data_IF_701677234876
#
_entry.id   IF_701677234876
#
_cell.length_a   1.000
_cell.length_b   1.000
_cell.length_c   1.000
_cell.angle_alpha   90.00
_cell.angle_beta   90.00
_cell.angle_gamma   90.00
#
_symmetry.space_group_name_H-M   'P 1'
#
loop_
_entity.id
_entity.type
_entity.pdbx_description
1 polymer ?
#
# COMPACT_ATOMS: atom_id res chain seq x y z
N UNK A 1 -5.53 -17.44 -2.86
CA UNK A 1 -6.00 -18.52 -3.72
C UNK A 1 -5.90 -19.90 -2.58
N UNK A 2 -6.67 -20.59 -2.27
CA UNK A 2 -6.51 -22.01 -2.43
C UNK A 2 -7.63 -22.84 -3.61
N UNK A 3 -6.96 -23.70 -3.96
CA UNK A 3 -8.00 -25.02 -5.16
C UNK A 3 -8.27 -23.99 -6.39
N UNK A 4 -8.06 -22.98 -6.82
CA UNK A 4 -8.34 -22.39 -8.21
C UNK A 4 -7.60 -22.67 -9.10
N UNK A 5 -8.11 -23.02 -10.15
CA UNK A 5 -7.97 -23.01 -11.38
C UNK A 5 -6.71 -22.04 -11.67
N UNK A 6 -5.43 -22.43 -11.68
CA UNK A 6 -4.30 -21.80 -12.09
C UNK A 6 -3.86 -21.08 -13.84
N UNK A 7 -5.12 -21.22 -14.17
CA UNK A 7 -4.77 -20.85 -15.72
C UNK A 7 -6.12 -19.13 -14.90
N UNK A 8 -6.90 -19.36 -14.66
CA UNK A 8 -8.02 -18.21 -14.00
C UNK A 8 -6.96 -17.59 -13.33
N UNK A 9 -5.71 -17.74 -12.42
CA UNK A 9 -5.17 -16.83 -11.26
C UNK A 9 -4.34 -16.48 -12.26
N UNK A 10 -3.83 -16.91 -13.28
CA UNK A 10 -2.83 -16.18 -14.55
C UNK A 10 -3.55 -15.29 -15.41
N UNK A 11 -5.21 -15.72 -16.04
CA UNK A 11 -5.85 -14.46 -16.68
C UNK A 11 -6.26 -13.32 -15.51
N UNK A 12 -6.05 -13.59 -14.56
CA UNK A 12 -6.66 -12.79 -13.77
C UNK A 12 -5.23 -10.79 -13.24
N UNK A 13 -4.05 -12.42 -13.37
CA UNK A 13 -2.83 -11.26 -13.54
C UNK A 13 -2.68 -10.60 -14.28
N UNK A 14 -2.99 -11.17 -15.48
CA UNK A 14 -3.31 -10.67 -17.18
C UNK A 14 -4.13 -9.64 -17.21
N UNK A 15 -4.98 -9.62 -16.83
CA UNK A 15 -6.54 -8.41 -17.11
C UNK A 15 -5.89 -7.42 -15.83
N UNK A 16 -5.07 -7.26 -14.79
CA UNK A 16 -4.77 -6.30 -13.84
C UNK A 16 -5.29 -6.21 -13.10
N UNK A 17 -6.02 -7.62 -12.76
CA UNK A 17 -6.67 -7.23 -11.61
C UNK A 17 -5.94 -7.09 -10.17
N UNK A 18 -6.75 -6.47 -9.10
CA UNK A 18 -5.91 -6.11 -7.50
C UNK A 18 -6.01 -7.64 -6.91
N UNK A 19 -5.00 -8.17 -7.03
CA UNK A 19 -4.98 -9.53 -6.06
C UNK A 19 -4.21 -9.99 -5.09
N UNK A 20 -4.46 -9.94 -4.03
CA UNK A 20 -3.87 -10.37 -2.70
C UNK A 20 -3.91 -12.04 -2.52
N UNK A 21 -2.89 -12.13 -2.33
CA UNK A 21 -2.62 -14.08 -2.38
C UNK A 21 -1.74 -14.23 -1.53
N UNK A 22 -1.68 -15.55 -0.79
CA UNK A 22 -0.62 -16.39 0.18
C UNK A 22 -0.08 -17.14 -0.27
N UNK A 23 1.47 -17.28 -0.40
CA UNK A 23 1.97 -18.41 -1.12
C UNK A 23 3.54 -18.40 -0.01
N UNK A 24 3.38 -19.71 0.66
CA UNK A 24 4.39 -20.33 1.40
C UNK A 24 4.70 -18.86 3.12
N UNK A 25 3.45 -19.08 3.54
CA UNK A 25 2.62 -18.27 4.72
C UNK A 25 3.03 -17.29 5.05
N UNK A 26 3.12 -16.09 3.61
CA UNK A 26 3.43 -14.91 3.15
C UNK A 26 1.84 -14.27 2.15
N UNK A 27 1.59 -13.43 2.82
CA UNK A 27 0.57 -12.76 1.70
C UNK A 27 0.79 -11.46 0.93
N UNK A 28 0.76 -11.79 -0.49
CA UNK A 28 0.90 -10.74 -1.12
C UNK A 28 -0.42 -9.40 -1.93
N UNK A 29 -0.01 -8.44 -2.38
CA UNK A 29 -1.15 -8.31 -3.19
C UNK A 29 -0.71 -7.37 -4.93
N UNK A 30 -1.26 -7.88 -5.69
CA UNK A 30 -0.59 -7.44 -6.93
C UNK A 30 -2.16 -6.71 -7.40
N UNK A 31 -1.60 -5.60 -8.30
CA UNK A 31 -2.24 -4.62 -9.49
C UNK A 31 -2.08 -4.00 -10.26
N UNK A 32 -3.08 -4.29 -11.70
CA UNK A 32 -2.55 -3.69 -12.30
C UNK A 32 -3.55 -2.33 -12.72
N UNK A 33 -2.91 -1.01 -13.16
CA UNK A 33 -3.57 0.21 -13.72
C UNK A 33 -2.37 0.78 -14.61
N UNK A 34 -3.76 1.60 -15.62
CA UNK A 34 -3.30 2.64 -16.40
C UNK A 34 -3.04 3.52 -15.93
N UNK A 35 -1.58 4.09 -16.06
CA UNK A 35 -1.41 5.54 -16.22
C UNK A 35 -1.51 6.35 -16.79
N UNK A 36 -1.31 7.89 -16.28
CA UNK A 36 -2.11 9.19 -16.79
C UNK A 36 -1.86 9.02 -18.40
N UNK A 37 -0.15 8.28 -18.65
CA UNK A 37 0.35 8.43 -20.22
C UNK A 37 0.03 7.30 -20.67
N UNK A 38 -0.91 6.81 -20.57
CA UNK A 38 -1.81 5.57 -21.35
C UNK A 38 -1.29 4.02 -21.31
N UNK A 39 0.41 4.35 -20.52
CA UNK A 39 0.73 3.08 -20.10
C UNK A 39 0.71 1.67 -19.35
N UNK A 40 0.33 0.38 -19.83
CA UNK A 40 -0.14 0.34 -18.26
C UNK A 40 1.04 -0.39 -17.41
N UNK A 41 0.58 -0.50 -16.31
CA UNK A 41 1.20 -1.04 -15.29
C UNK A 41 0.90 -2.31 -14.33
N UNK A 42 1.82 -3.63 -13.55
CA UNK A 42 1.45 -4.01 -13.17
C UNK A 42 2.48 -4.59 -11.94
N UNK A 43 1.74 -4.34 -10.37
CA UNK A 43 2.48 -4.67 -9.35
C UNK A 43 2.08 -5.75 -8.26
N UNK A 44 3.03 -5.77 -7.60
CA UNK A 44 2.90 -7.14 -6.29
C UNK A 44 3.59 -6.19 -4.78
N UNK A 45 2.69 -6.85 -4.46
CA UNK A 45 3.37 -6.11 -3.00
C UNK A 45 3.75 -7.32 -1.79
N UNK A 46 4.00 -7.88 -0.86
CA UNK A 46 4.34 -8.79 0.51
C UNK A 46 2.87 -7.95 1.41
N UNK A 47 2.08 -8.28 1.82
CA UNK A 47 1.59 -7.72 3.06
C UNK A 47 1.96 -8.30 4.29
N UNK A 48 1.64 -9.86 4.00
CA UNK A 48 2.30 -10.43 5.43
C UNK A 48 3.93 -11.42 5.03
N UNK A 49 3.92 -11.19 6.59
CA UNK A 49 3.82 -11.30 8.33
C UNK A 49 3.33 -9.48 8.55
N UNK A 50 2.75 -8.64 8.12
CA UNK A 50 1.58 -8.20 7.79
C UNK A 50 1.41 -6.53 7.59
N UNK A 51 1.18 -6.20 6.40
CA UNK A 51 1.17 -4.83 5.51
C UNK A 51 -0.07 -4.26 5.98
N UNK A 52 0.15 -2.94 7.20
CA UNK A 52 -0.63 -2.65 7.58
C UNK A 52 -0.98 -1.02 7.14
N UNK A 53 -1.71 -0.40 6.52
CA UNK A 53 -2.14 0.67 6.01
C UNK A 53 -2.78 1.55 7.60
N UNK A 54 -1.62 2.59 7.95
CA UNK A 54 -1.94 2.65 9.20
C UNK A 54 -2.68 4.34 8.99
N UNK A 55 -2.64 4.48 7.47
CA UNK A 55 -3.34 5.77 7.60
C UNK A 55 -3.76 6.32 6.20
N UNK A 56 -4.57 7.26 5.79
CA UNK A 56 -4.93 7.30 4.28
C UNK A 56 -5.61 8.76 4.62
N UNK A 57 -5.48 9.77 3.34
CA UNK A 57 -6.29 10.87 3.19
C UNK A 57 -6.58 11.39 1.81
N UNK A 58 -7.24 11.97 1.10
CA UNK A 58 -7.55 12.18 0.16
C UNK A 58 -8.58 13.46 -0.47
N UNK A 59 -8.74 13.91 -1.53
CA UNK A 59 -9.45 15.59 -1.72
C UNK A 59 -9.14 16.86 -0.67
N UNK A 60 -8.02 16.83 -0.48
CA UNK A 60 -7.41 17.74 -0.25
C UNK A 60 -5.63 17.87 -0.97
N UNK A 61 -5.40 19.32 -1.33
CA UNK A 61 -4.68 19.67 -1.52
C UNK A 61 -3.16 18.60 -0.71
N UNK A 62 -2.15 18.46 -1.08
CA UNK A 62 -0.80 18.05 -0.11
C UNK A 62 -0.91 18.59 1.07
N UNK A 63 -0.97 19.70 1.18
CA UNK A 63 -0.39 20.64 2.33
C UNK A 63 -1.66 20.15 3.43
N UNK A 64 -3.25 20.26 3.32
CA UNK A 64 -4.49 19.71 3.95
C UNK A 64 -3.80 18.42 4.76
N UNK A 65 -3.58 17.64 3.15
CA UNK A 65 -3.53 15.61 3.25
C UNK A 65 -2.20 16.15 4.38
N UNK A 66 -1.49 16.37 4.26
CA UNK A 66 0.14 16.23 5.14
C UNK A 66 -0.73 16.76 6.90
N UNK A 67 -1.52 18.33 7.13
CA UNK A 67 -1.78 18.52 8.02
C UNK A 67 -2.37 17.80 8.85
N UNK A 68 -3.43 16.94 8.27
CA UNK A 68 -4.18 16.39 8.98
C UNK A 68 -3.19 14.40 9.25
N UNK A 69 -2.05 14.61 8.98
CA UNK A 69 -1.88 13.53 9.02
C UNK A 69 -1.03 13.70 10.41
N UNK A 70 -0.30 14.90 10.62
CA UNK A 70 0.15 15.36 11.38
C UNK A 70 -0.34 15.43 12.96
N UNK A 71 -1.94 15.64 12.58
CA UNK A 71 -2.59 15.38 13.87
C UNK A 71 -2.82 13.82 14.14
N UNK A 72 -2.85 12.82 13.47
CA UNK A 72 -2.81 11.59 13.93
C UNK A 72 -2.21 11.00 15.47
N UNK A 73 -2.83 10.27 16.13
CA UNK A 73 -1.78 9.30 17.38
C UNK A 73 -1.56 8.00 17.02
N UNK A 74 -1.17 8.01 15.61
CA UNK A 74 -0.81 6.55 14.88
C UNK A 74 0.64 6.33 15.73
N UNK A 75 1.01 5.08 15.88
CA UNK A 75 1.89 4.72 16.13
C UNK A 75 2.27 4.90 18.25
N UNK A 76 1.18 4.09 18.44
CA UNK A 76 1.15 3.93 20.21
C UNK A 76 0.61 5.58 20.93
N UNK A 77 -0.05 6.21 20.09
CA UNK A 77 -0.79 7.15 20.52
C UNK A 77 0.08 8.91 20.45
N UNK A 78 1.41 8.67 19.86
CA UNK A 78 1.93 9.37 19.79
C UNK A 78 1.27 10.89 18.63
N UNK A 79 0.98 11.99 18.60
CA UNK A 79 0.61 13.22 17.68
C UNK A 79 2.00 13.19 16.71
N UNK A 80 1.72 13.00 15.23
CA UNK A 80 2.74 12.63 14.52
C UNK A 80 3.27 14.57 14.20
N UNK A 81 2.62 15.31 15.02
CA UNK A 81 3.30 16.59 14.81
C UNK A 81 4.87 16.86 15.96
N UNK A 82 4.90 16.12 17.09
CA UNK A 82 6.64 15.76 17.35
C UNK A 82 7.30 15.29 16.56
N UNK A 83 7.15 14.26 15.45
CA UNK A 83 7.43 13.50 14.84
C UNK A 83 8.72 14.22 13.97
N UNK A 84 7.83 15.63 13.34
CA UNK A 84 8.34 16.56 12.61
C UNK A 84 10.08 17.26 12.93
N UNK A 85 10.62 17.19 13.86
CA UNK A 85 11.97 16.90 14.39
C UNK A 85 12.99 15.97 14.27
N UNK A 86 12.14 14.46 14.39
CA UNK A 86 12.41 13.11 14.27
C UNK A 86 12.88 13.11 12.75
N UNK A 87 11.95 12.81 11.88
CA UNK A 87 11.95 12.69 10.89
C UNK A 87 13.22 13.12 10.26
N UNK A 88 14.19 13.69 10.71
CA UNK A 88 15.41 14.07 9.93
C UNK A 88 16.61 13.20 10.10
N UNK A 89 16.37 11.65 10.90
CA UNK A 89 17.07 11.14 11.10
C UNK A 89 17.08 9.30 10.33
N UNK A 90 15.57 9.20 10.08
CA UNK A 90 15.19 7.62 10.04
C UNK A 90 13.86 7.21 8.86
N UNK A 91 14.66 7.48 7.46
CA UNK A 91 13.78 7.21 6.30
C UNK A 91 13.97 5.62 6.32
N UNK A 92 13.16 4.29 6.28
CA UNK A 92 13.07 3.50 5.56
C UNK A 92 11.56 3.64 4.05
N UNK A 93 12.68 3.47 3.47
CA UNK A 93 12.27 3.16 2.24
C UNK A 93 11.27 1.97 1.38
N UNK A 94 9.91 1.94 1.17
CA UNK A 94 9.70 1.22 0.31
C UNK A 94 9.03 2.08 -1.11
#
# INVERSE_FOLDING_TARGET
>A
MRNGNIREFVDKLWDGEELIYIYNGKKYFSQGYVLENGQYRFELQQWEPEGKMLWYVGGLDHQLSLDKFLEQPLFDGKNSGKLRQIWNGWMIKV
#
